data_IF_028751696902
#
_entry.id   IF_028751696902
#
_cell.length_a   1.000
_cell.length_b   1.000
_cell.length_c   1.000
_cell.angle_alpha   90.00
_cell.angle_beta   90.00
_cell.angle_gamma   90.00
#
_symmetry.space_group_name_H-M   'P 1'
#
loop_
_entity.id
_entity.type
_entity.pdbx_description
1 polymer ?
#
# COMPACT_ATOMS: atom_id res chain seq x y z
N UNK A 1 -12.85 85.79 -57.21
CA UNK A 1 -12.52 84.37 -56.64
C UNK A 1 -12.52 84.32 -55.28
N UNK A 2 -13.42 84.59 -53.81
CA UNK A 2 -12.58 84.12 -52.69
C UNK A 2 -14.00 84.34 -51.46
N UNK A 3 -15.02 83.66 -51.74
CA UNK A 3 -16.02 83.48 -51.34
C UNK A 3 -16.21 81.99 -50.96
N UNK A 4 -15.96 80.83 -51.06
CA UNK A 4 -15.97 79.34 -51.40
C UNK A 4 -15.39 78.87 -50.15
N UNK A 5 -14.33 79.30 -49.45
CA UNK A 5 -13.26 78.86 -48.69
C UNK A 5 -14.40 78.90 -46.72
N UNK A 6 -14.86 79.77 -46.31
CA UNK A 6 -15.29 79.58 -45.01
C UNK A 6 -16.45 78.81 -44.77
N UNK A 7 -17.54 78.34 -45.58
CA UNK A 7 -18.38 77.24 -45.39
C UNK A 7 -18.06 75.95 -45.20
N UNK A 8 -16.53 75.39 -45.40
CA UNK A 8 -16.02 74.40 -45.10
C UNK A 8 -15.38 74.23 -43.81
N UNK A 9 -15.42 75.23 -42.82
CA UNK A 9 -15.08 74.88 -41.68
C UNK A 9 -15.89 75.50 -41.06
N UNK A 10 -17.11 75.35 -40.90
CA UNK A 10 -18.23 75.40 -39.77
C UNK A 10 -18.73 73.81 -39.28
N UNK A 11 -18.75 72.93 -40.86
CA UNK A 11 -19.14 71.71 -40.88
C UNK A 11 -18.25 70.83 -40.05
N UNK A 12 -17.35 70.80 -40.09
CA UNK A 12 -16.08 69.84 -39.47
C UNK A 12 -15.87 70.31 -37.90
N UNK A 13 -16.99 71.45 -37.05
CA UNK A 13 -16.87 71.55 -35.61
C UNK A 13 -18.00 70.57 -35.16
N UNK A 14 -18.99 70.52 -36.15
CA UNK A 14 -20.56 70.27 -35.38
C UNK A 14 -19.86 68.69 -35.02
N UNK A 15 -18.98 67.67 -35.99
CA UNK A 15 -19.23 66.08 -36.07
C UNK A 15 -17.99 66.05 -34.84
N UNK A 16 -17.30 66.47 -34.05
CA UNK A 16 -16.82 65.97 -32.75
C UNK A 16 -17.37 65.96 -31.47
N UNK A 17 -18.86 66.74 -31.43
CA UNK A 17 -19.93 66.84 -30.19
C UNK A 17 -20.69 65.50 -30.26
N UNK A 18 -20.60 64.60 -31.52
CA UNK A 18 -21.32 63.25 -31.82
C UNK A 18 -20.11 62.49 -31.30
N UNK A 19 -18.91 62.50 -30.72
CA UNK A 19 -18.56 61.62 -29.81
C UNK A 19 -19.02 61.35 -28.27
N UNK A 20 -20.29 60.55 -28.50
CA UNK A 20 -21.43 60.21 -27.47
C UNK A 20 -20.55 59.27 -26.41
N UNK A 21 -20.55 60.14 -25.22
CA UNK A 21 -20.73 59.16 -23.98
C UNK A 21 -21.43 57.98 -24.00
N UNK A 22 -21.11 57.22 -24.79
CA UNK A 22 -21.08 55.58 -24.65
C UNK A 22 -20.98 55.86 -23.15
N UNK A 23 -22.04 55.07 -22.22
CA UNK A 23 -21.72 54.80 -20.63
C UNK A 23 -21.06 53.61 -21.02
N UNK A 24 -19.88 53.57 -19.78
CA UNK A 24 -19.23 52.78 -19.54
C UNK A 24 -20.07 51.37 -19.43
N UNK A 25 -21.35 51.04 -19.19
CA UNK A 25 -22.03 50.20 -18.89
C UNK A 25 -22.94 49.26 -20.64
N UNK A 26 -22.97 50.22 -21.50
CA UNK A 26 -23.27 50.12 -22.84
C UNK A 26 -21.95 49.12 -23.44
N UNK A 27 -20.55 50.20 -23.42
CA UNK A 27 -19.44 49.76 -23.65
C UNK A 27 -19.05 48.36 -23.41
N UNK A 28 -19.17 48.34 -21.70
CA UNK A 28 -18.87 46.89 -21.24
C UNK A 28 -20.02 45.90 -21.90
N UNK A 29 -20.87 46.23 -21.66
CA UNK A 29 -22.25 44.86 -21.98
C UNK A 29 -21.87 44.63 -23.72
N UNK A 30 -21.38 45.36 -24.97
CA UNK A 30 -20.58 45.57 -26.12
C UNK A 30 -19.18 44.19 -25.75
N UNK A 31 -18.84 44.61 -24.84
CA UNK A 31 -17.53 43.43 -24.93
C UNK A 31 -17.90 42.13 -24.18
N UNK A 32 -18.96 42.24 -23.09
CA UNK A 32 -19.68 41.09 -23.14
C UNK A 32 -20.25 39.86 -24.25
N UNK A 33 -21.40 40.78 -25.16
CA UNK A 33 -21.54 39.94 -26.14
C UNK A 33 -20.61 39.55 -27.13
N UNK A 34 -19.73 40.35 -27.62
CA UNK A 34 -18.69 40.29 -28.51
C UNK A 34 -17.97 38.73 -27.95
N UNK A 35 -17.59 38.38 -26.15
CA UNK A 35 -16.94 37.26 -26.08
C UNK A 35 -15.61 38.21 -25.35
N UNK A 36 -15.07 39.45 -25.61
CA UNK A 36 -14.33 40.10 -24.83
C UNK A 36 -13.84 40.08 -23.58
N UNK A 37 -13.97 39.04 -22.80
CA UNK A 37 -14.17 38.71 -21.08
C UNK A 37 -12.52 39.60 -20.60
N UNK A 38 -11.66 39.10 -20.93
CA UNK A 38 -9.93 39.66 -20.57
C UNK A 38 -10.43 40.93 -20.51
N UNK A 39 -10.39 41.51 -22.26
CA UNK A 39 -10.65 42.50 -22.02
C UNK A 39 -11.59 43.76 -21.53
N UNK A 40 -12.96 43.52 -21.02
CA UNK A 40 -13.61 43.49 -20.40
C UNK A 40 -13.35 44.17 -18.65
N UNK A 41 -12.65 42.74 -18.20
CA UNK A 41 -11.81 42.76 -16.66
C UNK A 41 -10.89 43.32 -16.92
N UNK A 42 -10.05 43.35 -17.90
CA UNK A 42 -8.80 44.48 -17.91
C UNK A 42 -9.03 46.12 -17.34
N UNK A 43 -10.31 46.44 -18.60
CA UNK A 43 -10.93 47.64 -18.56
C UNK A 43 -11.61 48.29 -17.62
N UNK A 44 -12.39 47.70 -16.72
CA UNK A 44 -13.31 47.89 -15.86
C UNK A 44 -13.36 46.79 -14.60
N UNK A 45 -12.18 46.07 -14.29
CA UNK A 45 -11.84 45.84 -13.45
C UNK A 45 -11.94 46.55 -12.04
N UNK A 46 -11.69 47.07 -11.78
CA UNK A 46 -11.58 48.33 -10.56
C UNK A 46 -12.82 49.20 -10.69
N UNK A 47 -13.97 49.32 -11.59
CA UNK A 47 -15.24 49.65 -11.66
C UNK A 47 -16.32 48.95 -10.76
N UNK A 48 -16.52 49.79 -9.58
CA UNK A 48 -17.70 48.79 -8.36
C UNK A 48 -18.73 48.78 -9.27
N UNK A 49 -19.73 50.13 -9.85
CA UNK A 49 -20.83 50.02 -10.86
C UNK A 49 -20.92 48.80 -11.89
N UNK A 50 -19.64 48.31 -12.29
CA UNK A 50 -19.53 47.10 -13.52
C UNK A 50 -19.02 45.84 -12.82
N UNK A 51 -18.85 45.69 -11.05
CA UNK A 51 -18.68 44.47 -10.66
C UNK A 51 -19.94 43.36 -11.00
N UNK A 52 -20.75 43.06 -11.04
CA UNK A 52 -21.33 42.08 -11.51
C UNK A 52 -21.29 41.90 -12.75
N UNK A 53 -20.95 42.64 -13.81
CA UNK A 53 -20.78 41.81 -15.16
C UNK A 53 -19.00 42.06 -15.35
N UNK A 54 -18.50 42.31 -14.52
CA UNK A 54 -16.84 41.84 -14.56
C UNK A 54 -16.33 39.93 -13.90
N UNK A 55 -17.83 40.50 -13.21
CA UNK A 55 -17.63 38.85 -12.30
C UNK A 55 -18.39 37.67 -13.07
N UNK A 56 -19.52 37.99 -14.04
CA UNK A 56 -19.96 37.57 -15.18
C UNK A 56 -18.98 37.16 -16.08
N UNK A 57 -17.89 38.04 -16.68
CA UNK A 57 -16.83 37.65 -17.13
C UNK A 57 -15.76 36.93 -17.18
N UNK A 58 -15.30 36.75 -15.85
CA UNK A 58 -14.45 35.88 -15.00
C UNK A 58 -15.18 34.60 -14.51
N UNK A 59 -16.46 34.51 -14.56
CA UNK A 59 -17.36 33.24 -14.27
C UNK A 59 -17.07 32.63 -16.07
N UNK A 60 -17.32 33.51 -17.11
CA UNK A 60 -17.59 32.57 -18.13
C UNK A 60 -16.14 32.32 -18.94
N UNK A 61 -14.94 32.96 -18.40
CA UNK A 61 -13.80 32.65 -18.66
C UNK A 61 -13.25 31.67 -17.98
N UNK A 62 -13.66 31.07 -16.51
CA UNK A 62 -13.46 29.96 -15.91
C UNK A 62 -14.08 29.08 -16.47
N UNK A 63 -15.62 29.29 -16.50
CA UNK A 63 -16.60 28.48 -17.49
C UNK A 63 -15.14 27.25 -18.39
N UNK A 64 -15.03 27.97 -19.28
CA UNK A 64 -14.49 28.10 -20.89
C UNK A 64 -13.39 27.02 -20.40
N UNK A 65 -12.04 27.57 -19.61
CA UNK A 65 -10.76 27.30 -18.90
C UNK A 65 -11.11 25.37 -18.35
N UNK A 66 -12.02 25.23 -17.76
CA UNK A 66 -12.91 24.39 -17.26
C UNK A 66 -12.65 23.44 -18.17
N UNK A 67 -13.75 23.26 -19.36
CA UNK A 67 -14.32 22.65 -20.60
C UNK A 67 -13.14 22.03 -21.41
N UNK A 68 -12.14 22.97 -21.44
CA UNK A 68 -11.01 22.97 -21.75
C UNK A 68 -9.53 22.13 -21.09
N UNK A 69 -10.44 21.81 -19.96
CA UNK A 69 -9.05 21.24 -19.09
C UNK A 69 -8.15 21.40 -18.32
N UNK A 70 -7.93 22.95 -18.71
CA UNK A 70 -6.96 23.97 -17.96
C UNK A 70 -7.13 24.11 -16.91
N UNK A 71 -7.14 23.29 -15.95
CA UNK A 71 -7.58 23.58 -14.62
C UNK A 71 -6.17 24.44 -13.82
N UNK A 72 -4.92 23.78 -13.98
CA UNK A 72 -3.85 24.70 -13.82
C UNK A 72 -3.88 26.53 -13.76
N UNK A 73 -4.57 26.84 -14.94
CA UNK A 73 -4.91 28.16 -15.64
C UNK A 73 -5.67 28.81 -14.39
N UNK A 74 -6.78 28.19 -14.16
CA UNK A 74 -8.28 28.23 -13.10
C UNK A 74 -7.12 28.61 -11.74
N UNK A 75 -6.16 27.56 -11.18
CA UNK A 75 -5.91 27.70 -9.79
C UNK A 75 -4.78 28.98 -9.80
N UNK A 76 -4.74 29.20 -10.60
CA UNK A 76 -2.84 30.31 -11.03
C UNK A 76 -3.87 31.52 -10.92
N UNK A 77 -5.15 31.92 -11.91
CA UNK A 77 -5.47 33.34 -12.42
C UNK A 77 -6.56 33.14 -11.49
N UNK A 78 -7.43 32.41 -10.95
CA UNK A 78 -8.52 32.25 -10.52
C UNK A 78 -8.72 31.54 -9.11
N UNK A 79 -7.71 31.42 -8.46
CA UNK A 79 -7.41 30.59 -6.83
C UNK A 79 -8.81 30.36 -6.30
N UNK A 80 -9.59 32.42 -6.54
CA UNK A 80 -10.37 32.37 -5.18
C UNK A 80 -11.75 31.97 -6.04
N UNK A 81 -12.08 31.72 -7.04
CA UNK A 81 -13.30 31.68 -7.86
C UNK A 81 -13.49 30.11 -7.24
N UNK A 82 -15.25 30.16 -7.29
CA UNK A 82 -16.04 28.30 -6.72
C UNK A 82 -15.39 27.58 -7.63
N UNK A 83 -14.98 27.60 -8.77
CA UNK A 83 -14.47 26.13 -9.50
C UNK A 83 -13.18 25.81 -9.36
N UNK A 84 -12.31 26.52 -8.93
CA UNK A 84 -10.94 26.70 -8.38
C UNK A 84 -11.27 24.87 -7.60
N UNK A 85 -11.82 25.25 -6.65
CA UNK A 85 -12.03 23.82 -5.93
C UNK A 85 -12.17 22.84 -6.82
N UNK A 86 -13.44 22.61 -7.93
CA UNK A 86 -13.52 21.64 -8.73
C UNK A 86 -12.59 20.83 -9.60
N UNK A 87 -11.64 22.42 -10.04
CA UNK A 87 -10.71 22.38 -10.77
C UNK A 87 -9.13 21.48 -10.02
N UNK A 88 -9.04 21.91 -8.67
CA UNK A 88 -8.32 20.86 -7.78
C UNK A 88 -8.62 19.74 -7.70
N UNK A 89 -10.22 19.18 -7.45
CA UNK A 89 -10.23 18.04 -7.68
C UNK A 89 -10.18 17.20 -9.26
N UNK A 90 -10.49 17.75 -10.11
CA UNK A 90 -9.95 17.17 -11.39
C UNK A 90 -8.60 17.00 -11.79
N UNK A 91 -7.84 17.56 -11.26
CA UNK A 91 -6.33 17.51 -10.95
C UNK A 91 -5.87 15.98 -10.02
N UNK A 92 -6.47 16.04 -8.89
CA UNK A 92 -6.32 15.00 -8.02
C UNK A 92 -6.97 13.66 -8.84
N UNK A 93 -8.13 13.67 -9.50
CA UNK A 93 -8.58 12.68 -10.28
C UNK A 93 -6.97 12.21 -11.13
N UNK A 94 -6.79 13.11 -12.13
CA UNK A 94 -6.14 12.57 -12.97
C UNK A 94 -5.01 11.97 -12.09
N UNK A 95 -3.86 12.33 -11.38
CA UNK A 95 -3.51 11.87 -11.01
C UNK A 95 -3.50 10.56 -10.15
N UNK A 96 -4.75 9.89 -9.78
CA UNK A 96 -5.30 9.06 -9.15
C UNK A 96 -5.11 8.41 -10.23
N UNK A 97 -6.10 8.53 -11.56
CA UNK A 97 -6.20 7.82 -12.84
C UNK A 97 -4.74 7.21 -13.46
N UNK A 98 -3.69 8.25 -13.36
CA UNK A 98 -2.17 7.56 -13.44
C UNK A 98 -1.22 6.98 -12.65
N UNK A 99 -1.94 6.88 -11.10
CA UNK A 99 -1.64 5.69 -10.14
C UNK A 99 -0.63 6.02 -9.15
N UNK A 100 -0.16 7.86 -9.54
CA UNK A 100 0.74 8.66 -8.87
C UNK A 100 0.04 8.73 -7.55
N UNK A 101 -0.17 7.69 -6.57
CA UNK A 101 -0.84 7.76 -5.41
C UNK A 101 -0.50 8.54 -4.37
N UNK A 102 1.07 8.62 -4.36
CA UNK A 102 1.94 9.42 -3.53
C UNK A 102 1.60 11.09 -3.80
N UNK A 103 1.62 11.66 -5.31
CA UNK A 103 1.67 12.30 -5.36
C UNK A 103 0.02 13.23 -5.10
N UNK A 104 -0.61 12.44 -5.30
CA UNK A 104 -2.07 13.20 -5.03
C UNK A 104 -2.29 13.19 -3.74
N UNK A 105 -1.74 12.50 -3.06
CA UNK A 105 -1.86 12.64 -1.53
C UNK A 105 -0.99 14.23 -0.85
N UNK A 106 0.24 14.10 -1.52
CA UNK A 106 1.08 15.37 -1.21
C UNK A 106 0.50 16.59 -1.52
N UNK A 107 0.03 16.45 -2.94
CA UNK A 107 -0.76 18.01 -3.37
C UNK A 107 -1.75 18.47 -3.29
N UNK A 108 -2.88 17.11 -2.95
CA UNK A 108 -4.56 17.18 -3.16
C UNK A 108 -4.91 16.77 -1.74
N UNK A 109 -4.22 16.96 -0.63
CA UNK A 109 -4.40 16.06 0.79
C UNK A 109 -6.38 15.48 0.93
N UNK A 110 -6.89 16.99 0.65
CA UNK A 110 -8.58 17.06 1.06
C UNK A 110 -9.30 16.64 0.21
N UNK A 111 -8.74 16.61 -0.89
CA UNK A 111 -9.28 15.79 -2.67
C UNK A 111 -10.22 14.68 -1.75
N UNK A 112 -11.04 14.15 -2.72
CA UNK A 112 -11.77 12.59 -2.58
C UNK A 112 -10.96 11.51 -2.84
N UNK A 113 -9.84 11.96 -4.52
CA UNK A 113 -9.09 11.24 -5.07
C UNK A 113 -8.26 11.05 -3.81
N UNK A 114 -7.33 12.00 -3.38
CA UNK A 114 -6.41 11.41 -2.14
C UNK A 114 -6.82 11.02 -0.83
N UNK A 115 -8.42 10.84 -0.22
CA UNK A 115 -8.72 9.46 0.33
C UNK A 115 -8.94 7.92 -0.20
N UNK A 116 -9.13 8.04 -1.64
CA UNK A 116 -9.06 6.87 -2.88
C UNK A 116 -7.84 6.37 -2.87
N UNK A 117 -6.74 7.18 -2.73
CA UNK A 117 -5.35 6.79 -2.46
C UNK A 117 -4.66 6.29 -1.46
N UNK A 118 -5.26 7.15 -0.71
CA UNK A 118 -5.04 6.20 0.88
C UNK A 118 -5.34 4.85 1.02
N UNK A 119 -6.64 4.90 0.69
CA UNK A 119 -7.24 3.38 0.78
C UNK A 119 -6.80 2.65 -0.15
N UNK A 120 -6.22 3.00 -1.15
CA UNK A 120 -5.61 2.01 -2.15
C UNK A 120 -4.13 1.83 -1.60
N UNK A 121 -3.35 2.30 -1.16
CA UNK A 121 -2.16 2.31 -0.33
C UNK A 121 -2.36 1.04 0.44
N UNK A 122 -3.16 1.49 1.63
CA UNK A 122 -3.64 0.67 2.80
C UNK A 122 -4.01 -0.86 2.18
N UNK A 123 -4.46 -0.55 1.22
CA UNK A 123 -5.17 -2.38 0.63
C UNK A 123 -3.64 -2.78 0.22
N UNK A 124 -2.94 -2.43 -0.48
CA UNK A 124 -2.10 -2.85 -1.31
C UNK A 124 -0.55 -3.45 -0.19
N UNK A 125 -1.27 -2.86 1.14
CA UNK A 125 0.12 -2.77 2.42
C UNK A 125 -0.55 -4.04 3.08
N UNK A 126 -2.16 -4.18 3.29
CA UNK A 126 -2.70 -5.46 3.48
C UNK A 126 -2.49 -6.55 3.16
N UNK A 127 -2.68 -6.71 1.84
CA UNK A 127 -2.62 -7.86 0.56
C UNK A 127 -1.07 -8.14 0.56
N UNK A 128 -0.10 -7.26 0.32
CA UNK A 128 1.64 -7.84 0.97
C UNK A 128 1.38 -8.22 2.49
N UNK A 129 0.55 -7.92 3.41
CA UNK A 129 0.53 -8.89 4.44
C UNK A 129 0.40 -10.25 4.71
N UNK A 130 -0.73 -10.08 4.46
CA UNK A 130 -1.66 -11.03 3.57
C UNK A 130 -0.82 -12.36 3.35
N UNK A 131 -0.01 -11.62 2.07
CA UNK A 131 0.90 -13.21 1.26
C UNK A 131 1.82 -13.39 2.09
N UNK A 132 2.34 -12.58 3.00
CA UNK A 132 3.47 -12.94 4.20
C UNK A 132 3.42 -13.82 5.07
N UNK A 133 1.88 -13.50 5.44
CA UNK A 133 1.23 -14.39 6.28
C UNK A 133 1.15 -16.04 5.73
N UNK A 134 0.52 -15.90 5.02
CA UNK A 134 0.58 -17.36 3.85
C UNK A 134 1.52 -17.76 4.02
N UNK A 135 2.80 -17.22 3.40
CA UNK A 135 4.20 -17.86 3.17
C UNK A 135 4.47 -18.72 4.53
N UNK A 136 4.20 -17.97 5.80
CA UNK A 136 4.74 -18.23 7.00
C UNK A 136 4.33 -19.46 7.09
N UNK A 137 2.84 -19.67 7.97
CA UNK A 137 2.15 -20.84 7.57
C UNK A 137 2.27 -21.69 7.19
N UNK A 138 2.77 -21.38 5.58
CA UNK A 138 3.10 -22.76 4.72
C UNK A 138 4.54 -23.56 5.46
N UNK A 139 5.30 -22.39 5.80
CA UNK A 139 6.60 -22.85 6.17
C UNK A 139 6.28 -23.80 7.55
N UNK A 140 5.63 -22.97 8.46
CA UNK A 140 5.52 -23.82 9.57
C UNK A 140 5.07 -24.83 9.83
N UNK A 141 3.94 -25.75 9.16
CA UNK A 141 2.97 -26.60 8.43
C UNK A 141 4.44 -27.90 7.92
N UNK A 142 5.23 -27.36 6.80
CA UNK A 142 6.28 -28.23 6.54
C UNK A 142 7.17 -28.20 7.77
N UNK A 143 7.33 -27.60 8.64
CA UNK A 143 8.41 -28.09 9.76
C UNK A 143 7.74 -28.86 11.26
N UNK A 144 6.81 -28.51 11.18
CA UNK A 144 5.70 -29.58 11.60
C UNK A 144 5.67 -31.08 11.39
N UNK A 145 5.36 -31.38 9.78
CA UNK A 145 5.80 -32.63 8.98
C UNK A 145 6.91 -32.95 9.45
N UNK A 146 8.45 -32.26 9.65
CA UNK A 146 9.35 -32.79 9.36
C UNK A 146 9.35 -33.39 10.54
N UNK A 147 9.23 -32.85 11.52
CA UNK A 147 9.53 -32.40 12.82
C UNK A 147 8.90 -34.24 13.54
N UNK A 148 7.45 -34.43 12.82
CA UNK A 148 6.76 -35.50 13.34
C UNK A 148 7.43 -36.98 12.85
N UNK A 149 7.90 -36.59 11.59
CA UNK A 149 8.50 -37.92 10.67
C UNK A 149 9.95 -37.64 11.74
N UNK A 150 10.56 -37.05 11.70
CA UNK A 150 11.98 -37.39 12.53
C UNK A 150 11.62 -38.14 13.43
N UNK A 151 10.36 -37.56 14.52
CA UNK A 151 10.11 -38.19 15.66
C UNK A 151 9.95 -40.07 15.82
N UNK A 152 9.07 -40.11 14.69
CA UNK A 152 8.62 -41.68 14.36
C UNK A 152 10.15 -42.46 13.82
N UNK A 153 10.72 -41.76 13.10
CA UNK A 153 12.29 -42.74 13.16
C UNK A 153 13.20 -42.54 14.26
N UNK A 154 13.14 -41.65 15.38
CA UNK A 154 13.65 -41.67 16.50
C UNK A 154 13.26 -43.12 17.11
N UNK A 155 11.75 -43.20 17.47
CA UNK A 155 11.13 -44.28 18.08
C UNK A 155 11.32 -45.75 17.54
N UNK A 156 11.47 -46.04 16.70
CA UNK A 156 12.01 -46.77 15.71
C UNK A 156 13.07 -47.25 15.75
N UNK A 157 14.41 -46.21 15.25
CA UNK A 157 15.62 -46.62 16.02
C UNK A 157 16.07 -46.78 17.79
N UNK A 158 15.26 -46.60 18.55
CA UNK A 158 14.99 -47.43 19.84
C UNK A 158 14.42 -48.37 19.59
N UNK A 159 13.86 -49.01 19.27
CA UNK A 159 13.05 -49.76 19.63
C UNK A 159 13.44 -51.53 18.65
N UNK A 160 14.83 -51.13 17.55
CA UNK A 160 15.80 -51.67 16.90
C UNK A 160 17.09 -51.93 17.60
N UNK A 161 17.31 -50.93 18.67
CA UNK A 161 18.33 -50.46 19.85
C UNK A 161 18.11 -51.94 20.56
N UNK A 162 16.89 -51.40 21.21
CA UNK A 162 16.26 -52.28 22.10
C UNK A 162 16.45 -53.67 22.06
N UNK A 163 16.03 -54.15 20.80
CA UNK A 163 15.72 -55.71 20.54
C UNK A 163 17.28 -56.16 20.26
N UNK A 164 18.34 -55.23 19.76
CA UNK A 164 20.01 -55.93 19.72
C UNK A 164 20.31 -55.99 20.57
N UNK A 165 20.10 -54.97 21.69
CA UNK A 165 20.07 -55.27 23.01
C UNK A 165 19.71 -56.75 23.83
N UNK A 166 18.70 -56.88 23.51
CA UNK A 166 18.13 -58.34 23.93
C UNK A 166 18.94 -59.45 23.48
N UNK A 167 19.09 -59.47 22.34
CA UNK A 167 19.29 -60.21 21.62
C UNK A 167 20.86 -60.55 22.05
N UNK A 168 22.08 -59.83 22.15
CA UNK A 168 23.10 -58.77 22.73
C UNK A 168 22.80 -59.79 24.47
N UNK A 169 22.34 -59.49 24.54
CA UNK A 169 22.06 -60.20 26.24
C UNK A 169 21.29 -61.30 26.28
N UNK A 170 20.69 -62.04 25.72
CA UNK A 170 20.38 -63.18 25.58
C UNK A 170 21.64 -64.18 25.44
N UNK A 171 22.39 -63.90 24.38
CA UNK A 171 23.41 -64.59 24.25
C UNK A 171 24.54 -64.35 24.91
N UNK A 172 25.09 -63.41 25.50
CA UNK A 172 25.76 -63.47 26.86
C UNK A 172 25.43 -64.43 27.81
N UNK A 173 24.27 -64.22 28.38
CA UNK A 173 23.82 -64.80 29.71
C UNK A 173 24.03 -66.26 29.52
N UNK A 174 23.58 -67.03 27.79
CA UNK A 174 23.74 -68.35 27.75
C UNK A 174 25.05 -68.87 27.89
N UNK A 175 25.84 -68.35 27.44
CA UNK A 175 27.13 -68.06 27.39
C UNK A 175 27.76 -68.52 28.89
N UNK A 176 27.46 -67.89 30.14
CA UNK A 176 27.50 -67.60 31.38
C UNK A 176 27.09 -68.60 32.21
N UNK A 177 26.25 -69.19 31.99
CA UNK A 177 25.01 -70.42 32.19
C UNK A 177 25.85 -71.72 31.98
N UNK A 178 26.66 -71.79 30.84
CA UNK A 178 27.30 -72.69 30.22
C UNK A 178 28.78 -72.78 31.13
N UNK A 179 29.40 -72.16 31.80
CA UNK A 179 30.41 -72.12 32.74
C UNK A 179 29.99 -72.73 33.70
N UNK A 180 31.55 -74.43 33.79
CA UNK A 180 31.37 -75.39 34.69
C UNK A 180 31.82 -74.78 36.29
N UNK A 181 32.55 -74.00 36.27
CA UNK A 181 33.24 -73.49 37.76
C UNK A 181 32.35 -72.48 37.92
N UNK A 182 31.98 -72.62 39.62
CA UNK A 182 30.50 -72.35 40.29
C UNK A 182 30.89 -70.63 40.69
N UNK A 183 32.23 -70.07 41.43
CA UNK A 183 32.71 -69.09 41.56
C UNK A 183 32.85 -67.89 40.31
N UNK A 184 33.30 -68.58 39.29
CA UNK A 184 33.41 -67.66 38.02
C UNK A 184 32.05 -67.60 37.42
N UNK A 185 31.40 -68.48 37.63
CA UNK A 185 29.74 -68.30 36.97
C UNK A 185 29.00 -66.83 37.72
N UNK A 186 29.14 -67.04 39.36
CA UNK A 186 28.46 -66.35 39.96
C UNK A 186 29.10 -64.54 39.55
N UNK A 187 30.70 -64.43 39.77
CA UNK A 187 30.99 -63.25 39.21
C UNK A 187 31.06 -62.72 37.90
N UNK A 188 31.10 -63.72 36.92
CA UNK A 188 30.05 -63.15 35.64
C UNK A 188 28.97 -62.92 35.75
N UNK A 189 28.10 -63.71 36.08
CA UNK A 189 26.58 -63.04 36.60
C UNK A 189 26.50 -61.79 36.78
N UNK A 190 27.14 -61.25 38.05
CA UNK A 190 27.08 -60.71 38.84
C UNK A 190 27.81 -58.86 37.83
N UNK A 191 28.73 -59.23 37.08
CA UNK A 191 28.93 -58.72 35.91
C UNK A 191 28.44 -57.82 35.37
N UNK A 192 27.39 -59.24 34.86
CA UNK A 192 26.05 -59.11 33.73
C UNK A 192 25.60 -57.92 33.80
N UNK A 193 24.63 -58.79 34.75
CA UNK A 193 23.33 -57.90 35.26
C UNK A 193 24.00 -56.19 35.85
N UNK A 194 24.87 -55.97 35.73
CA UNK A 194 25.57 -54.51 36.62
C UNK A 194 25.78 -53.98 35.22
N UNK A 195 26.08 -54.59 34.04
CA UNK A 195 25.78 -53.86 32.46
C UNK A 195 24.89 -52.76 31.97
N UNK A 196 25.09 -51.49 31.84
CA UNK A 196 23.87 -50.36 31.88
C UNK A 196 23.51 -51.01 30.43
N UNK A 197 23.45 -51.47 29.55
CA UNK A 197 23.28 -52.00 28.34
C UNK A 197 22.22 -53.14 28.08
N UNK A 198 22.14 -53.47 29.40
CA UNK A 198 21.33 -55.15 29.31
C UNK A 198 20.33 -54.54 30.72
N UNK A 199 20.54 -53.33 31.73
CA UNK A 199 19.77 -53.26 33.01
C UNK A 199 18.43 -53.35 32.83
N UNK A 200 17.58 -53.42 31.19
CA UNK A 200 16.14 -53.58 30.83
C UNK A 200 15.93 -54.70 30.37
N UNK A 201 16.70 -55.79 29.94
CA UNK A 201 16.33 -56.12 28.78
C UNK A 201 15.90 -57.80 29.84
N UNK A 202 15.37 -58.80 29.37
CA UNK A 202 14.54 -59.80 29.89
C UNK A 202 15.81 -60.71 30.96
N UNK A 203 17.05 -61.20 29.90
CA UNK A 203 17.86 -61.78 30.25
C UNK A 203 19.10 -61.11 31.28
N UNK A 204 18.94 -59.85 32.13
CA UNK A 204 19.44 -59.04 32.63
C UNK A 204 18.47 -59.60 34.32
N UNK A 205 17.29 -59.37 34.05
CA UNK A 205 16.52 -60.04 34.78
C UNK A 205 16.34 -61.92 35.34
N UNK A 206 16.34 -62.57 34.46
CA UNK A 206 16.76 -63.74 34.68
C UNK A 206 18.27 -64.26 35.12
N UNK A 207 19.16 -63.39 34.86
CA UNK A 207 20.78 -63.45 35.38
C UNK A 207 21.07 -62.97 36.67
N UNK A 208 19.71 -61.81 37.23
CA UNK A 208 20.13 -61.68 38.72
C UNK A 208 18.77 -62.40 39.57
N UNK A 209 17.91 -62.85 39.05
CA UNK A 209 17.28 -64.08 39.92
C UNK A 209 18.47 -65.37 39.65
N UNK A 210 19.04 -65.68 38.82
CA UNK A 210 19.84 -66.69 39.02
C UNK A 210 21.02 -66.46 40.08
N UNK A 211 21.44 -65.57 40.20
CA UNK A 211 22.22 -64.62 41.22
C UNK A 211 22.28 -65.13 42.44
N UNK A 212 20.86 -64.36 43.01
CA UNK A 212 19.95 -64.71 43.85
C UNK A 212 20.24 -66.07 44.49
N UNK A 213 20.51 -67.18 43.55
CA UNK A 213 19.53 -68.58 43.73
C UNK A 213 21.46 -68.88 44.67
N UNK A 214 22.79 -68.49 44.13
CA UNK A 214 24.21 -69.16 44.18
C UNK A 214 24.73 -68.21 45.57
#
# INVERSE_FOLDING_TARGET
MKRGWMMILLVTIATVLMLGCSSPMKEAQKMMESGQYEQLIAKFGSNPELASMVQQAKDKIVEKLFADGKYNAILEMYGDHRMAKDAKNKLAEALLAEGKLDEVIAKYPESPAALQAKLKLQQMANDSLAAVADSAQGKLTETEKKVKDTQKQVEKAKDKTAEMAETAATSEFKRIMNLKNPALKKKALQEFVNKAEYKNTAAAKDAAAELAKM
#
